data_IF_369202285252
#
_entry.id   IF_369202285252
#
_cell.length_a   1.000
_cell.length_b   1.000
_cell.length_c   1.000
_cell.angle_alpha   90.00
_cell.angle_beta   90.00
_cell.angle_gamma   90.00
#
_symmetry.space_group_name_H-M   'P 1'
#
loop_
_entity.id
_entity.type
_entity.pdbx_description
1 polymer ?
#
# COMPACT_ATOMS: atom_id res chain seq x y z
N UNK A 1 3.75 0.80 6.32
CA UNK A 1 4.56 2.23 6.91
C UNK A 1 4.35 2.99 6.14
N UNK A 2 4.73 3.48 5.07
CA UNK A 2 4.56 4.12 3.71
C UNK A 2 3.57 4.59 3.72
N UNK A 3 2.23 4.17 3.21
CA UNK A 3 1.04 4.63 3.27
C UNK A 3 0.39 5.41 4.45
N UNK A 4 0.98 4.61 5.58
CA UNK A 4 0.23 5.85 6.73
C UNK A 4 0.93 6.59 6.85
N UNK A 5 2.26 7.43 7.13
CA UNK A 5 3.05 8.11 6.78
C UNK A 5 2.62 9.40 6.16
N UNK A 6 2.00 8.80 4.65
CA UNK A 6 1.30 9.89 3.87
C UNK A 6 0.20 10.03 4.43
N UNK A 7 -0.51 9.63 5.56
CA UNK A 7 -1.85 10.06 6.02
C UNK A 7 -2.99 9.38 5.54
N UNK A 8 -2.20 8.70 5.21
CA UNK A 8 -3.67 6.97 4.58
C UNK A 8 -4.07 6.26 4.75
N UNK A 9 -5.10 6.00 5.65
CA UNK A 9 -5.40 4.55 6.60
C UNK A 9 -5.45 3.38 5.71
N UNK A 10 -4.71 2.39 6.25
CA UNK A 10 -4.42 1.00 6.04
C UNK A 10 -5.08 -0.28 6.70
N UNK A 11 -5.23 -1.08 5.63
CA UNK A 11 -6.61 -2.26 5.79
C UNK A 11 -5.76 -3.76 5.19
N UNK A 12 -4.57 -3.65 6.36
CA UNK A 12 -3.82 -5.17 6.10
C UNK A 12 -4.39 -6.05 6.43
N UNK A 13 -4.43 -7.29 5.38
CA UNK A 13 -4.79 -8.15 5.72
C UNK A 13 -4.11 -9.76 5.84
N UNK A 14 -4.28 -10.29 7.54
CA UNK A 14 -3.79 -11.72 7.47
C UNK A 14 -4.73 -12.16 8.50
N UNK A 15 -4.74 -13.92 8.44
CA UNK A 15 -5.52 -15.00 9.24
C UNK A 15 -4.35 -15.48 9.97
N UNK A 16 -3.16 -15.06 10.14
CA UNK A 16 -2.36 -15.43 11.22
C UNK A 16 -2.14 -14.64 11.99
N UNK A 17 -2.14 -15.05 13.78
CA UNK A 17 -1.98 -14.11 14.83
C UNK A 17 -0.23 -13.29 14.62
N UNK A 18 0.66 -13.77 14.51
CA UNK A 18 1.84 -13.37 14.48
C UNK A 18 2.11 -12.18 13.52
N UNK A 19 1.55 -12.08 12.11
CA UNK A 19 1.27 -11.78 10.88
C UNK A 19 0.53 -10.28 11.29
N UNK A 20 -0.87 -10.35 12.06
CA UNK A 20 -1.62 -9.51 12.66
C UNK A 20 -0.70 -8.59 13.04
N UNK A 21 0.16 -9.13 14.77
CA UNK A 21 0.84 -8.43 15.19
C UNK A 21 1.46 -7.39 14.76
N UNK A 22 2.72 -8.22 13.92
CA UNK A 22 3.73 -7.70 12.92
C UNK A 22 3.33 -6.87 12.28
N UNK A 23 1.59 -6.75 11.47
CA UNK A 23 1.50 -5.72 11.06
C UNK A 23 1.30 -4.58 10.92
N UNK A 24 0.48 -4.32 12.93
CA UNK A 24 0.35 -3.48 13.53
C UNK A 24 1.86 -2.93 14.31
N UNK A 25 2.87 -3.58 14.49
CA UNK A 25 4.38 -3.22 14.64
C UNK A 25 5.46 -2.78 13.72
N UNK A 26 4.37 -1.07 13.09
CA UNK A 26 4.96 -0.34 12.31
C UNK A 26 4.78 1.29 12.68
N UNK A 27 4.40 1.45 14.06
CA UNK A 27 4.33 2.75 14.92
C UNK A 27 5.33 3.06 14.96
N UNK A 28 6.28 2.41 15.74
CA UNK A 28 7.86 2.66 16.43
C UNK A 28 9.16 3.26 15.89
N UNK A 29 8.80 3.73 14.40
CA UNK A 29 9.50 3.76 13.33
C UNK A 29 9.14 5.30 12.33
N UNK A 30 9.80 5.45 11.53
CA UNK A 30 9.30 6.36 10.51
C UNK A 30 10.25 6.15 9.35
N UNK A 31 9.84 6.43 8.09
CA UNK A 31 11.23 6.73 7.09
C UNK A 31 11.15 7.60 6.96
N UNK A 32 12.66 8.15 6.43
CA UNK A 32 13.46 9.11 6.05
C UNK A 32 12.88 9.50 4.69
N UNK A 33 12.78 10.38 4.73
CA UNK A 33 12.42 11.63 2.68
C UNK A 33 12.93 10.70 2.17
N UNK A 34 13.79 10.39 1.79
CA UNK A 34 14.83 9.78 0.94
C UNK A 34 14.36 8.23 0.68
N UNK A 35 13.86 7.60 1.57
CA UNK A 35 13.44 6.55 1.31
C UNK A 35 11.38 6.43 1.32
N UNK A 36 11.15 7.35 1.50
CA UNK A 36 9.71 8.22 1.25
C UNK A 36 10.12 8.21 -0.54
N UNK A 37 10.56 9.02 -0.92
CA UNK A 37 10.70 8.94 -1.90
C UNK A 37 10.79 8.15 -3.28
N UNK A 38 12.12 6.93 -2.85
CA UNK A 38 12.71 5.55 -3.03
C UNK A 38 11.45 4.84 -3.32
N UNK A 39 10.44 4.61 -2.67
CA UNK A 39 9.09 3.86 -2.18
C UNK A 39 8.35 4.49 -3.50
N UNK A 40 8.18 6.08 -3.90
CA UNK A 40 7.47 7.10 -4.44
C UNK A 40 7.75 6.44 -6.02
N UNK A 41 9.26 6.57 -6.49
CA UNK A 41 9.27 5.72 -7.66
C UNK A 41 8.74 4.65 -7.93
N UNK A 42 9.06 3.70 -7.10
CA UNK A 42 8.29 2.18 -7.54
C UNK A 42 6.98 2.28 -8.16
N UNK A 43 6.25 3.27 -8.15
CA UNK A 43 4.75 3.55 -8.59
C UNK A 43 4.87 4.11 -10.10
N UNK A 44 6.18 4.24 -10.78
CA UNK A 44 6.17 5.20 -11.67
C UNK A 44 5.44 4.30 -13.16
N UNK A 45 4.94 2.73 -12.39
CA UNK A 45 4.26 2.12 -13.64
C UNK A 45 2.79 2.28 -13.74
N UNK A 46 2.41 2.83 -12.50
CA UNK A 46 1.10 2.96 -12.45
C UNK A 46 -0.03 1.65 -12.51
N UNK A 47 0.65 0.62 -11.63
CA UNK A 47 0.17 -0.73 -12.58
C UNK A 47 -0.54 -1.31 -10.92
N UNK A 48 -2.30 -1.15 -11.79
CA UNK A 48 -3.32 -1.59 -10.46
C UNK A 48 -3.26 -3.13 -10.81
N UNK A 49 -3.43 -3.46 -9.49
CA UNK A 49 -3.64 -4.96 -8.78
C UNK A 49 -4.85 -5.67 -9.44
N UNK A 50 -5.99 -4.65 -8.87
CA UNK A 50 -7.24 -4.95 -9.05
C UNK A 50 -7.93 -4.21 -10.19
N UNK A 51 -8.23 -4.25 -10.67
CA UNK A 51 -9.00 -3.43 -12.44
C UNK A 51 -9.89 -4.30 -13.42
N UNK A 52 -10.06 -3.90 -14.80
CA UNK A 52 -10.97 -4.71 -15.64
C UNK A 52 -10.37 -6.27 -15.96
N UNK A 53 -9.01 -5.89 -16.02
CA UNK A 53 -8.38 -7.60 -16.29
C UNK A 53 -9.14 -8.50 -15.35
N UNK A 54 -9.38 -8.11 -13.97
CA UNK A 54 -9.66 -9.09 -12.94
C UNK A 54 -11.05 -9.37 -13.19
N UNK A 55 -11.82 -8.01 -12.94
CA UNK A 55 -13.04 -8.16 -12.90
C UNK A 55 -13.62 -7.34 -13.89
N UNK A 56 -14.28 -7.73 -15.04
CA UNK A 56 -15.04 -7.33 -16.24
C UNK A 56 -15.91 -6.28 -16.11
N UNK A 57 -16.54 -6.10 -15.11
CA UNK A 57 -17.35 -4.99 -14.69
C UNK A 57 -16.92 -3.84 -14.29
N UNK A 58 -15.76 -3.80 -13.81
CA UNK A 58 -14.57 -2.67 -13.11
C UNK A 58 -14.75 -1.45 -13.87
N UNK A 59 -15.06 -0.37 -13.63
CA UNK A 59 -14.79 1.20 -14.48
C UNK A 59 -13.94 1.07 -14.82
N UNK A 60 -13.24 2.15 -15.76
CA UNK A 60 -12.44 2.90 -16.33
C UNK A 60 -11.86 3.76 -15.06
N UNK A 61 -10.95 3.60 -14.34
CA UNK A 61 -10.57 3.91 -13.48
C UNK A 61 -9.47 5.30 -13.74
N UNK A 62 -9.15 4.92 -15.03
CA UNK A 62 -7.86 6.07 -15.39
C UNK A 62 -8.17 7.07 -16.56
N UNK A 63 -9.51 7.35 -16.66
CA UNK A 63 -10.25 8.10 -17.46
C UNK A 63 -10.31 9.10 -17.47
#
# INVERSE_FOLDING_TARGET
RWILQKGLPINTMSTKPDNIRSNFDVMDFTLSSIDMGRIDAMNAVGYRVVGKRLIPYAPDFDA
#
